data_IF_298254449222
#
_entry.id   IF_298254449222
#
_cell.length_a   1.000
_cell.length_b   1.000
_cell.length_c   1.000
_cell.angle_alpha   90.00
_cell.angle_beta   90.00
_cell.angle_gamma   90.00
#
_symmetry.space_group_name_H-M   'P 1'
#
loop_
_entity.id
_entity.type
_entity.pdbx_description
1 polymer ?
#
# COMPACT_ATOMS: atom_id res chain seq x y z
N UNK A 1 67.83 -15.15 12.84
CA UNK A 1 69.10 -14.18 12.85
C UNK A 1 70.10 -14.51 12.15
N UNK A 2 70.67 -13.94 10.86
CA UNK A 2 71.60 -14.69 10.32
C UNK A 2 73.20 -13.72 10.63
N UNK A 3 73.82 -14.52 11.54
CA UNK A 3 75.27 -14.31 11.96
C UNK A 3 76.54 -13.53 11.22
N UNK A 4 76.13 -14.43 9.94
CA UNK A 4 77.27 -14.39 8.86
C UNK A 4 76.95 -13.11 8.24
N UNK A 5 75.76 -12.71 7.88
CA UNK A 5 75.37 -11.44 7.54
C UNK A 5 75.14 -10.42 8.44
N UNK A 6 75.33 -10.59 9.47
CA UNK A 6 75.14 -9.70 10.39
C UNK A 6 77.62 -9.13 10.74
N UNK A 7 77.83 -10.03 10.82
CA UNK A 7 79.26 -10.20 10.86
C UNK A 7 79.69 -9.62 9.86
N UNK A 8 79.19 -9.99 8.14
CA UNK A 8 79.81 -8.68 7.15
C UNK A 8 79.41 -7.67 7.04
N UNK A 9 77.88 -7.29 7.95
CA UNK A 9 77.59 -5.97 7.38
C UNK A 9 78.41 -4.83 8.81
N UNK A 10 78.75 -5.58 9.52
CA UNK A 10 79.91 -4.73 10.60
C UNK A 10 81.19 -4.60 10.59
N UNK A 11 81.76 -6.04 9.15
CA UNK A 11 82.78 -5.93 8.80
C UNK A 11 82.90 -4.45 7.57
N UNK A 12 81.86 -4.12 7.18
CA UNK A 12 81.22 -3.41 5.69
C UNK A 12 81.15 -2.02 6.21
N UNK A 13 80.63 -2.09 7.51
CA UNK A 13 80.69 -0.74 8.28
C UNK A 13 81.87 0.00 8.75
N UNK A 14 82.56 -0.95 9.72
CA UNK A 14 83.70 -0.88 10.14
C UNK A 14 84.73 -0.33 8.97
N UNK A 15 85.01 -0.71 7.49
CA UNK A 15 85.47 -0.80 6.34
C UNK A 15 85.42 1.07 5.42
N UNK A 16 83.94 0.79 5.63
CA UNK A 16 83.71 2.27 5.17
C UNK A 16 83.99 3.46 6.25
N UNK A 17 84.18 3.37 7.08
CA UNK A 17 84.60 4.12 8.59
C UNK A 17 86.73 4.15 8.07
N UNK A 18 87.06 3.39 7.57
CA UNK A 18 88.82 3.62 7.64
C UNK A 18 89.01 2.68 8.45
N UNK A 19 88.06 1.94 9.76
CA UNK A 19 88.88 1.70 10.89
C UNK A 19 89.65 0.47 10.21
N UNK A 20 90.83 -0.12 11.00
CA UNK A 20 90.86 -1.55 11.21
C UNK A 20 90.48 -2.73 12.82
N UNK A 21 90.57 -3.64 12.62
CA UNK A 21 89.82 -4.20 13.50
C UNK A 21 89.98 -4.52 14.94
N UNK A 22 91.81 -4.06 15.13
CA UNK A 22 92.50 -3.53 16.61
C UNK A 22 91.62 -2.16 16.69
N UNK A 23 91.67 -0.87 15.93
CA UNK A 23 91.04 -0.03 16.51
C UNK A 23 89.13 -0.04 16.63
N UNK A 24 88.52 -0.95 15.85
CA UNK A 24 87.41 -0.66 16.79
C UNK A 24 87.45 -1.37 17.91
N UNK A 25 88.13 -2.54 18.32
CA UNK A 25 88.72 -3.31 19.28
C UNK A 25 88.74 -2.17 20.51
N UNK A 26 90.01 -1.48 20.31
CA UNK A 26 90.68 -0.54 21.36
C UNK A 26 89.83 0.77 21.72
N UNK A 27 88.27 1.39 20.85
CA UNK A 27 87.19 2.02 20.85
C UNK A 27 86.13 1.21 21.48
N UNK A 28 86.33 -0.06 21.42
CA UNK A 28 85.37 -1.28 22.41
C UNK A 28 86.13 -1.50 24.05
N UNK A 29 87.07 -1.41 24.01
CA UNK A 29 87.99 -1.72 25.35
C UNK A 29 87.97 -3.34 24.89
N UNK A 30 88.13 -4.21 23.97
CA UNK A 30 88.45 -5.11 23.34
C UNK A 30 89.47 -6.23 22.67
N UNK A 31 89.34 -7.28 22.84
CA UNK A 31 90.21 -7.74 21.79
C UNK A 31 90.07 -7.31 20.02
N UNK A 32 91.23 -7.51 19.71
CA UNK A 32 91.30 -7.43 18.14
C UNK A 32 90.28 -9.29 18.08
N UNK A 33 90.72 -10.03 18.75
CA UNK A 33 90.67 -11.29 18.46
C UNK A 33 88.96 -11.41 18.22
N UNK A 34 88.39 -10.83 19.32
CA UNK A 34 86.55 -10.88 19.84
C UNK A 34 85.97 -9.87 18.35
N UNK A 35 86.62 -8.84 17.14
CA UNK A 35 85.99 -8.21 16.60
C UNK A 35 85.97 -9.06 15.13
N UNK A 36 87.21 -9.88 15.08
CA UNK A 36 87.39 -11.20 14.25
C UNK A 36 86.65 -12.15 13.93
N UNK A 37 86.13 -12.55 14.99
CA UNK A 37 84.78 -13.86 15.41
C UNK A 37 83.67 -13.05 15.23
N UNK A 38 83.11 -11.61 15.28
CA UNK A 38 82.19 -11.41 14.84
C UNK A 38 82.36 -11.02 13.70
N UNK A 39 83.16 -10.71 13.03
CA UNK A 39 82.59 -10.18 11.78
C UNK A 39 82.90 -11.43 10.66
N UNK A 40 83.52 -12.61 10.79
CA UNK A 40 83.27 -13.96 10.74
C UNK A 40 81.99 -14.55 10.57
N UNK A 41 81.38 -14.15 11.46
CA UNK A 41 79.89 -14.85 12.14
C UNK A 41 79.98 -15.59 13.11
N UNK A 42 81.21 -15.58 13.66
CA UNK A 42 81.24 -16.80 14.75
C UNK A 42 80.77 -16.85 16.08
N UNK A 43 80.61 -15.84 16.43
CA UNK A 43 79.67 -15.19 17.37
C UNK A 43 79.14 -14.06 17.53
N UNK A 44 78.50 -13.19 17.83
CA UNK A 44 78.00 -11.87 18.19
C UNK A 44 78.77 -11.38 19.25
N UNK A 45 78.35 -9.92 19.86
CA UNK A 45 79.33 -9.15 20.60
C UNK A 45 78.20 -9.55 21.78
N UNK A 46 78.25 -9.71 23.08
CA UNK A 46 77.58 -9.21 24.22
C UNK A 46 76.40 -8.25 24.15
N UNK A 47 75.04 -8.64 24.23
CA UNK A 47 74.18 -7.53 24.51
C UNK A 47 74.56 -6.48 25.12
N UNK A 48 75.40 -6.05 25.74
CA UNK A 48 76.19 -4.86 26.19
C UNK A 48 76.70 -4.13 25.61
N UNK A 49 77.31 -4.55 24.65
CA UNK A 49 77.99 -3.85 23.64
C UNK A 49 77.26 -3.43 22.38
N UNK A 50 76.28 -3.66 22.61
CA UNK A 50 75.40 -3.40 21.00
C UNK A 50 75.26 -1.88 20.86
N UNK A 51 75.13 -1.40 21.74
CA UNK A 51 74.76 -0.07 21.56
C UNK A 51 76.11 0.92 21.64
N UNK A 52 77.18 0.68 22.44
CA UNK A 52 78.62 1.28 21.93
C UNK A 52 78.83 1.09 20.45
N UNK A 53 78.77 0.16 20.00
CA UNK A 53 79.24 -0.78 18.17
C UNK A 53 78.61 -0.04 17.09
N UNK A 54 76.91 0.10 18.01
CA UNK A 54 76.33 0.70 16.94
C UNK A 54 76.52 1.90 16.94
N UNK A 55 77.09 2.74 18.14
CA UNK A 55 77.23 4.01 18.06
C UNK A 55 78.79 4.52 17.17
N UNK A 56 79.31 3.46 17.07
CA UNK A 56 80.74 3.77 17.10
C UNK A 56 80.66 3.03 15.09
N UNK A 57 79.75 2.32 14.76
CA UNK A 57 79.43 2.28 13.08
C UNK A 57 78.61 3.13 12.53
N UNK A 58 77.77 3.74 13.59
CA UNK A 58 77.01 4.80 12.77
C UNK A 58 75.53 4.52 12.14
N UNK A 59 75.07 2.99 12.88
CA UNK A 59 74.16 2.57 12.44
C UNK A 59 73.34 2.33 13.67
N UNK A 60 71.85 1.82 13.44
CA UNK A 60 70.81 1.62 14.41
C UNK A 60 70.78 0.32 14.58
N UNK A 61 70.01 -0.08 16.25
CA UNK A 61 70.32 -1.33 16.71
C UNK A 61 69.47 -2.32 15.57
N UNK A 62 68.08 -1.77 15.39
CA UNK A 62 67.54 -2.60 14.20
C UNK A 62 68.40 -2.78 13.20
N UNK A 63 69.40 -1.83 12.69
CA UNK A 63 70.23 -2.86 10.91
C UNK A 63 70.97 -3.12 11.86
N UNK A 64 71.25 -3.00 13.11
CA UNK A 64 72.46 -4.25 13.38
C UNK A 64 72.16 -5.85 13.41
N UNK A 65 70.68 -5.69 13.99
CA UNK A 65 70.22 -7.39 14.14
C UNK A 65 69.78 -7.77 12.74
N UNK A 66 69.57 -6.89 11.90
CA UNK A 66 68.80 -7.07 10.49
C UNK A 66 70.03 -7.32 9.21
N UNK A 67 70.99 -7.09 10.03
CA UNK A 67 72.32 -7.01 9.06
C UNK A 67 72.61 -6.32 7.84
N UNK A 68 71.92 -5.39 8.34
CA UNK A 68 71.24 -4.67 6.57
C UNK A 68 71.19 -3.10 7.27
N UNK A 69 70.95 -2.51 6.19
CA UNK A 69 70.47 -0.73 6.21
C UNK A 69 68.93 -0.93 6.06
N UNK A 70 68.15 -0.73 7.10
CA UNK A 70 66.84 -0.38 7.07
C UNK A 70 66.47 1.01 6.87
N UNK A 71 66.02 1.45 5.11
CA UNK A 71 65.57 2.36 5.09
C UNK A 71 64.12 2.62 5.99
N UNK A 72 64.30 4.49 6.47
CA UNK A 72 62.93 4.61 7.40
C UNK A 72 61.89 4.77 6.19
N UNK A 73 61.61 4.33 5.21
CA UNK A 73 60.42 4.55 4.30
C UNK A 73 59.36 4.02 4.54
N UNK A 74 59.47 2.68 5.50
CA UNK A 74 58.31 1.69 5.58
C UNK A 74 57.58 1.70 6.63
N UNK A 75 57.58 2.78 7.60
CA UNK A 75 56.83 2.91 9.06
C UNK A 75 55.70 3.90 8.11
N UNK A 76 56.27 5.25 7.27
CA UNK A 76 54.85 5.91 7.34
C UNK A 76 53.59 5.51 6.43
N UNK A 77 53.93 4.76 5.52
CA UNK A 77 53.28 4.82 4.58
C UNK A 77 51.66 4.16 5.09
N UNK A 78 51.72 2.83 6.16
CA UNK A 78 50.94 1.86 6.83
C UNK A 78 50.39 2.52 7.42
N UNK A 79 49.99 3.94 7.70
CA UNK A 79 49.42 4.46 9.31
C UNK A 79 48.52 5.56 8.56
N UNK A 80 49.04 6.31 7.11
CA UNK A 80 48.31 6.98 6.66
C UNK A 80 47.09 6.17 6.10
N UNK A 81 46.61 5.48 5.27
CA UNK A 81 45.95 4.63 4.89
C UNK A 81 44.79 4.44 5.53
N UNK A 82 45.44 3.67 6.47
CA UNK A 82 44.53 3.25 8.00
C UNK A 82 43.88 4.05 8.34
N UNK A 83 44.19 5.63 8.54
CA UNK A 83 43.28 7.24 9.36
C UNK A 83 42.51 7.48 8.04
N UNK A 84 42.50 7.15 6.87
CA UNK A 84 42.00 7.30 5.81
C UNK A 84 40.96 6.70 5.91
N UNK A 85 41.10 5.51 5.51
CA UNK A 85 40.01 3.97 5.47
C UNK A 85 38.97 4.50 6.66
N UNK A 86 39.45 4.74 8.18
CA UNK A 86 38.30 5.02 8.98
C UNK A 86 37.17 6.47 9.10
N UNK A 87 38.22 7.36 8.42
CA UNK A 87 37.80 8.70 7.68
C UNK A 87 36.29 8.12 6.61
N UNK A 88 37.10 7.76 5.93
CA UNK A 88 36.17 7.28 4.53
C UNK A 88 34.68 6.20 5.26
N UNK A 89 35.02 5.20 5.81
CA UNK A 89 33.84 4.75 7.06
C UNK A 89 32.81 5.39 7.55
N UNK A 90 33.36 6.24 8.22
CA UNK A 90 32.53 7.29 9.06
C UNK A 90 31.74 8.56 8.58
N UNK A 91 32.23 8.47 7.34
CA UNK A 91 31.30 9.14 6.06
C UNK A 91 30.35 8.34 5.77
N UNK A 92 30.95 7.18 5.05
CA UNK A 92 30.21 6.39 4.78
C UNK A 92 28.35 5.94 5.89
N UNK A 93 28.95 5.80 6.87
CA UNK A 93 27.96 5.72 8.40
C UNK A 93 26.75 6.84 8.24
N UNK A 94 27.96 8.05 8.21
CA UNK A 94 27.00 9.19 8.65
C UNK A 94 25.99 9.36 7.30
N UNK A 95 26.33 8.85 6.26
CA UNK A 95 25.41 9.01 5.21
C UNK A 95 24.15 8.38 5.10
N UNK A 96 24.55 6.87 5.50
CA UNK A 96 23.72 5.64 5.68
C UNK A 96 22.77 6.19 6.95
N UNK A 97 22.83 6.58 7.92
CA UNK A 97 22.09 7.17 9.11
C UNK A 97 21.49 8.64 8.45
N UNK A 98 21.51 9.12 8.06
CA UNK A 98 20.55 10.79 6.99
C UNK A 98 19.84 9.67 6.40
N UNK A 99 20.47 8.98 5.37
CA UNK A 99 19.28 8.39 4.23
C UNK A 99 17.95 7.41 5.07
N UNK A 100 18.45 6.50 6.22
CA UNK A 100 17.62 5.76 7.15
C UNK A 100 16.87 6.89 7.85
N UNK A 101 17.44 8.04 8.66
CA UNK A 101 16.12 9.23 8.97
C UNK A 101 15.55 9.86 7.75
N UNK A 102 15.95 9.91 6.94
CA UNK A 102 15.01 10.32 5.70
C UNK A 102 13.75 9.11 5.26
N UNK A 103 14.35 8.25 5.17
CA UNK A 103 13.43 6.56 4.57
C UNK A 103 12.50 7.09 6.03
N UNK A 104 12.69 6.82 7.12
CA UNK A 104 11.69 6.94 8.52
C UNK A 104 10.69 8.31 8.55
N UNK A 105 11.21 8.80 8.03
CA UNK A 105 10.51 10.20 8.28
C UNK A 105 9.13 9.84 6.59
N UNK A 106 9.69 9.43 5.38
CA UNK A 106 8.99 9.52 4.57
C UNK A 106 7.43 8.23 4.86
N UNK A 107 8.15 7.36 5.63
CA UNK A 107 7.33 6.68 5.94
C UNK A 107 5.92 6.71 7.11
N UNK A 108 6.52 7.84 7.73
CA UNK A 108 5.70 8.39 8.91
C UNK A 108 4.82 9.29 8.27
N UNK A 109 4.90 10.04 6.98
CA UNK A 109 4.29 10.95 5.90
C UNK A 109 2.95 10.11 5.81
N UNK A 110 3.84 8.74 4.93
CA UNK A 110 2.93 8.02 4.05
C UNK A 110 2.11 7.25 5.29
N UNK A 111 2.03 6.97 6.23
CA UNK A 111 1.25 5.92 7.43
C UNK A 111 0.33 7.50 7.47
N UNK A 112 0.57 8.28 8.15
CA UNK A 112 -0.56 9.70 8.91
C UNK A 112 -1.19 10.01 7.64
N UNK A 113 -0.78 10.22 6.29
CA UNK A 113 -1.40 10.14 5.02
C UNK A 113 -2.69 8.88 4.49
N UNK A 114 -1.96 7.80 4.95
CA UNK A 114 -3.05 6.20 4.56
C UNK A 114 -4.21 6.74 5.92
N UNK A 115 -3.82 6.99 7.21
CA UNK A 115 -4.53 7.51 8.33
C UNK A 115 -5.45 8.52 7.90
N UNK A 116 -4.92 9.32 7.38
CA UNK A 116 -6.13 10.87 7.22
C UNK A 116 -7.26 10.48 6.26
N UNK A 117 -6.33 9.59 5.43
CA UNK A 117 -7.36 9.14 4.42
C UNK A 117 -8.94 8.28 4.34
N UNK A 118 -8.38 7.04 5.56
CA UNK A 118 -9.27 6.60 5.81
C UNK A 118 -10.79 7.31 7.11
N UNK A 119 -9.51 7.72 7.71
CA UNK A 119 -10.93 9.15 8.81
C UNK A 119 -11.49 9.65 7.64
N UNK A 120 -11.11 10.48 6.51
CA UNK A 120 -11.79 10.67 5.79
C UNK A 120 -13.08 10.20 4.91
N UNK A 121 -12.50 9.15 4.69
CA UNK A 121 -13.39 8.16 3.77
C UNK A 121 -14.87 7.58 5.23
N UNK A 122 -14.39 7.34 6.10
CA UNK A 122 -15.36 7.34 7.13
C UNK A 122 -15.89 8.57 7.83
N UNK A 123 -15.87 9.76 7.65
CA UNK A 123 -16.71 10.65 7.95
C UNK A 123 -17.55 10.86 6.15
N UNK A 124 -17.37 10.82 5.51
CA UNK A 124 -17.72 11.39 4.36
C UNK A 124 -19.08 11.14 4.38
N UNK A 125 -20.39 11.90 4.20
CA UNK A 125 -21.94 11.93 4.34
C UNK A 125 -22.37 10.57 3.36
N UNK A 126 -22.54 9.11 3.95
CA UNK A 126 -22.50 8.19 3.50
C UNK A 126 -24.24 8.60 2.66
N UNK A 127 -24.59 8.55 1.53
CA UNK A 127 -25.88 8.72 0.89
C UNK A 127 -25.92 7.69 0.01
N UNK A 128 -27.00 6.49 0.30
CA UNK A 128 -27.03 5.07 0.31
C UNK A 128 -28.62 5.06 0.08
N UNK A 129 -28.60 4.15 -0.82
CA UNK A 129 -30.10 3.21 -0.58
C UNK A 129 -29.59 1.83 -0.46
N UNK A 130 -30.25 1.41 0.69
CA UNK A 130 -30.33 -0.56 0.31
C UNK A 130 -31.72 -1.00 0.37
N UNK A 131 -31.86 -2.32 0.44
CA UNK A 131 -33.17 -3.22 0.92
C UNK A 131 -33.45 -3.42 2.39
N UNK A 132 -34.41 -3.21 2.88
CA UNK A 132 -34.44 -3.97 4.24
C UNK A 132 -33.84 -5.13 4.41
N UNK A 133 -33.26 -5.53 5.25
CA UNK A 133 -33.52 -6.39 5.91
C UNK A 133 -34.62 -7.82 6.02
N UNK A 134 -33.91 -9.14 5.51
CA UNK A 134 -35.49 -10.29 5.53
C UNK A 134 -35.86 -10.41 6.90
N UNK A 135 -35.00 -10.17 8.03
CA UNK A 135 -35.44 -10.59 9.49
C UNK A 135 -35.94 -9.24 10.01
N UNK A 136 -35.84 -8.34 9.62
CA UNK A 136 -36.29 -6.64 10.33
C UNK A 136 -37.38 -7.16 10.72
N UNK A 137 -38.01 -6.05 11.68
CA UNK A 137 -39.74 -5.91 12.14
C UNK A 137 -40.58 -5.39 10.69
N UNK A 138 -39.75 -4.23 10.53
CA UNK A 138 -40.47 -3.27 9.31
C UNK A 138 -40.53 -4.39 8.34
N UNK A 139 -39.51 -5.35 7.60
CA UNK A 139 -39.98 -5.68 6.55
C UNK A 139 -40.87 -7.16 6.70
N UNK A 140 -40.81 -7.81 7.95
CA UNK A 140 -41.62 -9.14 8.31
C UNK A 140 -43.20 -8.27 8.25
N UNK A 141 -43.59 -6.80 8.91
CA UNK A 141 -44.83 -6.48 9.13
C UNK A 141 -45.61 -6.04 7.48
N UNK A 142 -44.04 -5.39 6.44
CA UNK A 142 -44.65 -4.97 5.38
C UNK A 142 -44.89 -6.84 4.39
N UNK A 143 -44.61 -7.80 4.77
CA UNK A 143 -44.56 -8.91 4.21
C UNK A 143 -46.15 -9.22 4.67
N UNK A 144 -46.45 -9.22 6.07
CA UNK A 144 -47.61 -9.60 6.88
C UNK A 144 -48.73 -8.98 6.02
N UNK A 145 -48.64 -8.01 5.66
CA UNK A 145 -49.71 -6.93 4.58
C UNK A 145 -49.63 -7.22 3.48
N UNK A 146 -48.48 -7.94 2.77
CA UNK A 146 -48.45 -7.49 1.51
C UNK A 146 -48.98 -8.82 1.09
N UNK A 147 -49.55 -9.29 -0.31
CA UNK A 147 -49.99 -10.48 -1.01
C UNK A 147 -48.91 -11.46 -1.39
N UNK A 148 -49.52 -12.55 -1.89
CA UNK A 148 -48.34 -13.73 -2.26
C UNK A 148 -46.67 -13.51 -3.27
N UNK A 149 -47.18 -12.20 -3.28
CA UNK A 149 -45.87 -11.56 -4.04
C UNK A 149 -44.91 -10.86 -3.16
N UNK A 150 -45.15 -10.51 -2.19
CA UNK A 150 -44.63 -10.02 -1.04
C UNK A 150 -44.09 -8.41 -1.29
N UNK A 151 -43.52 -7.82 -0.30
CA UNK A 151 -43.11 -6.92 -0.05
C UNK A 151 -41.82 -6.24 -0.34
N UNK A 152 -41.90 -5.24 -1.62
CA UNK A 152 -39.92 -4.65 -1.75
C UNK A 152 -39.79 -3.47 -0.80
N UNK A 153 -38.45 -3.28 0.01
CA UNK A 153 -38.71 -2.27 1.25
C UNK A 153 -37.49 -1.64 0.86
N UNK A 154 -37.01 -0.67 0.44
CA UNK A 154 -35.78 0.28 0.54
C UNK A 154 -35.81 1.24 1.41
N UNK A 155 -34.46 1.56 2.08
CA UNK A 155 -34.26 2.60 3.23
C UNK A 155 -32.99 3.12 2.40
N UNK A 156 -33.38 4.48 2.08
CA UNK A 156 -32.33 5.88 2.18
C UNK A 156 -32.25 6.67 3.30
N UNK A 157 -30.93 6.95 3.12
CA UNK A 157 -30.30 7.96 4.03
C UNK A 157 -29.68 9.25 3.22
N UNK A 158 -29.41 10.04 3.40
CA UNK A 158 -29.26 11.29 2.78
C UNK A 158 -28.90 12.10 3.60
N UNK A 159 -27.20 12.42 3.69
CA UNK A 159 -27.00 13.74 3.98
C UNK A 159 -26.83 15.08 3.39
N UNK A 160 -26.36 15.03 2.24
CA UNK A 160 -26.84 15.80 0.87
C UNK A 160 -28.21 16.25 0.84
N UNK A 161 -28.25 17.56 0.90
CA UNK A 161 -29.75 18.13 0.31
C UNK A 161 -29.94 17.81 -1.24
N UNK A 162 -30.96 17.48 -1.57
CA UNK A 162 -31.61 17.31 -2.65
C UNK A 162 -33.17 18.33 -3.44
N UNK A 163 -33.31 18.21 -4.58
CA UNK A 163 -35.12 19.17 -4.68
C UNK A 163 -36.08 17.97 -4.99
N UNK A 164 -35.50 16.95 -5.46
CA UNK A 164 -36.64 15.94 -5.95
C UNK A 164 -36.22 14.87 -5.74
N UNK A 165 -36.72 13.62 -5.34
CA UNK A 165 -36.68 12.28 -5.64
C UNK A 165 -38.05 11.38 -6.71
N UNK A 166 -37.19 11.09 -7.88
CA UNK A 166 -37.68 10.79 -9.03
C UNK A 166 -37.44 8.82 -9.06
N UNK A 167 -38.74 8.82 -8.93
CA UNK A 167 -38.46 7.23 -9.83
C UNK A 167 -38.85 6.92 -10.81
N UNK A 168 -38.54 6.57 -12.08
CA UNK A 168 -38.36 6.69 -13.33
C UNK A 168 -39.11 4.96 -13.21
N UNK A 169 -40.33 5.14 -14.69
CA UNK A 169 -40.65 3.39 -14.48
C UNK A 169 -40.34 2.84 -15.94
N UNK A 170 -40.20 2.27 -16.74
CA UNK A 170 -40.10 1.68 -17.74
C UNK A 170 -40.65 0.45 -17.94
N UNK A 171 -42.02 0.45 -19.04
CA UNK A 171 -42.31 -0.82 -19.24
C UNK A 171 -42.11 -0.90 -20.64
N UNK A 172 -40.95 -2.77 -20.63
CA UNK A 172 -40.93 -3.46 -21.77
C UNK A 172 -42.05 -4.87 -22.34
N UNK A 173 -41.89 -4.86 -23.22
CA UNK A 173 -42.97 -5.57 -23.71
C UNK A 173 -42.04 -6.58 -24.92
N UNK A 174 -42.18 -7.81 -24.80
CA UNK A 174 -40.85 -8.79 -25.47
C UNK A 174 -40.10 -8.13 -25.91
N UNK A 175 -39.44 -7.46 -25.22
CA UNK A 175 -38.04 -7.16 -24.61
C UNK A 175 -37.89 -5.35 -25.34
N UNK A 176 -38.92 -4.57 -25.89
CA UNK A 176 -38.98 -3.48 -26.49
C UNK A 176 -39.80 -2.79 -25.44
N UNK A 177 -38.94 -1.58 -25.53
CA UNK A 177 -39.30 -0.30 -24.02
C UNK A 177 -40.60 0.35 -24.98
N UNK A 178 -41.97 0.16 -24.35
CA UNK A 178 -43.63 0.26 -24.59
C UNK A 178 -43.92 1.81 -23.97
N UNK A 179 -43.90 1.88 -22.62
CA UNK A 179 -44.10 2.86 -22.11
C UNK A 179 -43.20 3.17 -21.14
N UNK A 180 -43.21 4.64 -20.88
CA UNK A 180 -41.92 5.07 -19.47
C UNK A 180 -43.16 6.41 -18.86
N UNK A 181 -42.95 6.20 -17.41
CA UNK A 181 -43.60 7.35 -16.93
C UNK A 181 -42.74 7.42 -15.49
N UNK A 182 -42.95 8.15 -14.84
CA UNK A 182 -42.46 8.88 -13.59
C UNK A 182 -42.84 9.27 -11.92
N UNK A 183 -42.60 8.90 -11.23
CA UNK A 183 -43.68 9.62 -9.71
C UNK A 183 -42.39 9.99 -9.18
N UNK A 184 -42.84 11.81 -8.90
CA UNK A 184 -41.72 12.39 -8.34
C UNK A 184 -42.38 12.91 -7.30
N UNK A 185 -41.30 13.31 -5.88
CA UNK A 185 -41.67 13.57 -4.84
C UNK A 185 -40.80 14.97 -4.67
N UNK A 186 -41.38 16.15 -4.86
CA UNK A 186 -40.52 17.00 -4.57
C UNK A 186 -40.73 18.12 -3.12
N UNK A 187 -39.11 18.62 -3.14
CA UNK A 187 -38.94 19.76 -1.69
C UNK A 187 -38.06 20.87 -2.04
N UNK A 188 -38.68 21.16 -2.90
CA UNK A 188 -38.44 22.85 -3.60
C UNK A 188 -38.47 24.03 -2.45
N UNK A 189 -39.46 23.77 -1.61
CA UNK A 189 -39.67 24.39 -0.40
C UNK A 189 -40.05 24.20 0.63
N UNK A 190 -39.13 22.78 0.93
CA UNK A 190 -39.58 22.45 2.28
C UNK A 190 -37.56 21.61 2.16
N UNK A 191 -37.26 21.40 3.30
CA UNK A 191 -35.69 20.58 3.34
C UNK A 191 -36.38 19.14 3.29
N UNK A 192 -35.36 18.44 2.43
CA UNK A 192 -35.51 17.41 1.88
C UNK A 192 -35.23 16.32 3.00
N UNK A 193 -35.96 15.38 3.24
CA UNK A 193 -35.76 14.51 4.28
C UNK A 193 -34.19 13.41 4.36
N UNK A 194 -33.60 13.13 5.54
CA UNK A 194 -32.33 13.22 5.76
C UNK A 194 -32.37 11.27 5.36
N UNK A 195 -33.74 10.90 5.96
CA UNK A 195 -33.67 9.34 5.71
C UNK A 195 -34.94 8.95 5.09
N UNK A 196 -35.62 7.85 4.45
CA UNK A 196 -36.99 7.56 4.37
C UNK A 196 -36.75 5.94 3.48
N UNK A 197 -38.52 5.49 3.13
CA UNK A 197 -38.20 4.55 2.46
C UNK A 197 -38.99 4.48 1.22
N UNK A 198 -38.75 3.30 0.29
CA UNK A 198 -39.67 3.42 -0.84
C UNK A 198 -40.07 1.99 -0.80
N UNK A 199 -41.26 1.68 -0.85
CA UNK A 199 -42.07 0.46 -0.81
C UNK A 199 -42.72 0.38 -1.71
N UNK A 200 -42.60 -1.05 -2.26
CA UNK A 200 -42.99 -1.56 -3.56
C UNK A 200 -43.77 -2.93 -3.12
N UNK A 201 -45.59 -3.09 -3.17
CA UNK A 201 -46.03 -3.60 -3.00
C UNK A 201 -46.79 -4.31 -4.54
N UNK A 202 -46.38 -5.42 -5.36
CA UNK A 202 -47.47 -6.11 -5.76
C UNK A 202 -48.52 -6.74 -5.62
N UNK A 203 -49.48 -6.01 -5.73
CA UNK A 203 -50.81 -6.70 -5.71
C UNK A 203 -51.58 -7.14 -7.00
N UNK A 204 -51.15 -8.68 -7.72
CA UNK A 204 -51.70 -9.15 -8.94
C UNK A 204 -52.90 -9.19 -8.92
N UNK A 205 -54.36 -9.50 -7.64
CA UNK A 205 -55.20 -9.44 -7.68
C UNK A 205 -55.99 -8.26 -8.53
N UNK A 206 -55.55 -7.28 -8.12
CA UNK A 206 -55.73 -5.75 -8.40
C UNK A 206 -55.39 -5.49 -9.72
N UNK A 207 -53.95 -6.46 -10.53
CA UNK A 207 -52.94 -5.80 -11.54
C UNK A 207 -52.38 -4.16 -11.39
N UNK A 208 -52.11 -3.58 -9.82
CA UNK A 208 -51.20 -2.86 -10.13
C UNK A 208 -50.00 -3.31 -8.75
N UNK A 209 -49.13 -2.69 -8.61
CA UNK A 209 -47.80 -2.25 -8.02
C UNK A 209 -48.22 -0.85 -6.82
N UNK A 210 -48.51 -1.42 -5.98
CA UNK A 210 -48.55 -0.02 -4.81
C UNK A 210 -47.63 0.36 -4.77
N UNK A 211 -47.16 1.86 -4.80
CA UNK A 211 -45.96 2.36 -4.22
C UNK A 211 -45.94 3.54 -3.46
N UNK A 212 -45.46 3.16 -2.38
CA UNK A 212 -45.25 4.13 -1.42
C UNK A 212 -43.80 4.85 -1.51
N UNK A 213 -43.48 6.35 -0.89
CA UNK A 213 -42.31 6.68 -0.89
C UNK A 213 -42.80 8.12 1.04
N UNK A 214 -42.26 7.38 1.57
CA UNK A 214 -41.98 8.15 2.62
C UNK A 214 -40.56 8.50 3.23
N UNK A 215 -41.03 10.26 3.58
CA UNK A 215 -39.71 10.75 4.77
C UNK A 215 -40.16 11.53 5.63
N UNK A 216 -39.40 12.11 6.29
CA UNK A 216 -39.09 12.60 7.47
C UNK A 216 -40.83 12.94 8.22
N UNK A 217 -41.41 13.75 7.18
CA UNK A 217 -42.57 14.58 7.48
C UNK A 217 -43.04 14.36 6.27
N UNK A 218 -43.25 13.69 5.08
CA UNK A 218 -43.63 14.02 3.84
C UNK A 218 -44.41 11.99 3.12
N UNK A 219 -45.13 11.89 2.42
CA UNK A 219 -45.46 10.90 2.37
C UNK A 219 -46.16 10.64 1.34
N UNK A 220 -45.67 9.96 -0.25
CA UNK A 220 -46.44 10.10 -1.38
C UNK A 220 -46.96 8.47 -1.35
N UNK A 221 -47.94 8.67 -2.30
CA UNK A 221 -48.67 7.27 -2.45
C UNK A 221 -49.32 6.96 -3.22
N UNK A 222 -48.91 5.91 -4.37
CA UNK A 222 -50.02 5.56 -5.92
C UNK A 222 -49.45 4.65 -6.36
N UNK A 223 -50.57 3.97 -7.29
CA UNK A 223 -50.37 2.93 -8.15
C UNK A 223 -49.88 2.97 -8.89
N UNK A 224 -49.32 1.81 -10.20
CA UNK A 224 -48.74 1.66 -10.84
C UNK A 224 -49.49 0.47 -11.69
N UNK A 225 -50.33 0.94 -12.60
CA UNK A 225 -50.86 -0.28 -13.26
C UNK A 225 -50.14 -1.51 -13.85
N UNK A 226 -50.05 -3.03 -13.69
CA UNK A 226 -50.21 -3.89 -15.04
C UNK A 226 -50.57 -4.69 -15.59
N UNK A 227 -50.25 -4.84 -16.55
CA UNK A 227 -50.46 -6.19 -17.44
C UNK A 227 -52.12 -5.30 -17.90
N UNK A 228 -52.01 -4.12 -18.29
CA UNK A 228 -53.00 -3.62 -18.54
C UNK A 228 -53.77 -3.98 -20.19
N UNK A 229 -54.92 -4.15 -20.11
CA UNK A 229 -55.27 -4.66 -21.73
C UNK A 229 -54.45 -6.04 -21.92
N UNK A 230 -53.87 -6.80 -21.22
CA UNK A 230 -53.75 -8.12 -21.29
C UNK A 230 -54.31 -9.02 -21.18
N UNK A 231 -54.40 -10.41 -21.78
CA UNK A 231 -55.74 -11.71 -22.32
C UNK A 231 -54.89 -12.76 -21.19
N UNK A 232 -55.59 -13.32 -20.51
CA UNK A 232 -54.88 -14.71 -19.39
C UNK A 232 -53.70 -14.35 -18.61
N UNK A 233 -54.28 -12.96 -18.74
CA UNK A 233 -53.17 -12.62 -17.58
C UNK A 233 -52.97 -13.16 -16.38
N UNK A 234 -53.98 -13.78 -15.59
CA UNK A 234 -54.32 -14.58 -14.45
C UNK A 234 -53.41 -15.63 -14.47
N UNK A 235 -52.69 -16.33 -15.78
CA UNK A 235 -51.79 -17.64 -15.64
C UNK A 235 -50.21 -17.11 -15.47
N UNK A 236 -50.30 -15.50 -15.64
CA UNK A 236 -48.80 -15.54 -16.02
C UNK A 236 -47.55 -15.60 -14.90
N UNK A 237 -47.09 -16.55 -14.75
CA UNK A 237 -45.49 -16.26 -13.65
C UNK A 237 -45.03 -15.23 -13.06
N UNK A 238 -44.36 -14.80 -12.15
CA UNK A 238 -44.47 -13.97 -11.61
C UNK A 238 -42.80 -14.25 -10.96
N UNK A 239 -42.31 -12.90 -11.08
CA UNK A 239 -40.81 -12.46 -10.24
C UNK A 239 -40.62 -11.25 -10.48
N UNK A 240 -39.47 -11.20 -9.58
CA UNK A 240 -38.77 -9.61 -9.36
C UNK A 240 -36.91 -9.53 -9.01
N UNK A 241 -36.07 -9.03 -9.81
CA UNK A 241 -35.15 -8.89 -9.15
C UNK A 241 -34.64 -7.50 -8.63
N UNK A 242 -34.13 -6.94 -7.42
CA UNK A 242 -33.76 -5.66 -6.95
C UNK A 242 -32.48 -5.84 -6.54
N UNK A 243 -32.04 -4.24 -6.24
CA UNK A 243 -30.63 -3.87 -5.04
C UNK A 243 -30.46 -5.20 -4.11
N UNK A 244 -29.07 -6.09 -4.23
CA UNK A 244 -28.99 -6.80 -3.07
C UNK A 244 -28.29 -6.38 -2.06
N UNK A 245 -27.53 -5.03 -2.76
CA UNK A 245 -26.52 -4.58 -1.52
C UNK A 245 -26.75 -3.16 -1.38
N UNK A 246 -25.99 -2.24 -0.72
CA UNK A 246 -26.14 -1.05 -0.41
C UNK A 246 -25.35 -0.39 -1.30
N UNK A 247 -26.35 0.29 -2.01
CA UNK A 247 -26.20 1.11 -3.60
C UNK A 247 -25.85 2.77 -3.08
N UNK A 248 -24.39 3.61 -3.42
CA UNK A 248 -24.25 4.51 -3.15
C UNK A 248 -24.87 5.82 -4.27
N UNK A 249 -25.51 6.74 -3.37
CA UNK A 249 -26.87 7.86 -4.42
C UNK A 249 -25.77 8.34 -4.98
N UNK A 250 -25.94 8.59 -6.82
CA UNK A 250 -25.50 9.45 -7.19
C UNK A 250 -26.44 10.60 -7.77
N UNK A 251 -26.54 11.52 -6.86
CA UNK A 251 -27.07 12.89 -7.20
C UNK A 251 -26.94 13.38 -9.17
N UNK A 252 -28.19 13.74 -9.36
CA UNK A 252 -28.72 13.83 -10.81
C UNK A 252 -28.64 12.84 -11.93
N UNK A 253 -28.62 10.92 -11.29
CA UNK A 253 -28.02 9.97 -12.06
C UNK A 253 -29.23 9.19 -12.03
N UNK A 254 -29.82 8.39 -13.13
CA UNK A 254 -30.56 7.23 -12.83
C UNK A 254 -29.99 6.40 -12.30
N UNK A 255 -30.50 5.66 -11.03
CA UNK A 255 -29.55 4.05 -10.61
C UNK A 255 -30.36 2.78 -10.74
N UNK A 256 -30.39 1.72 -10.70
CA UNK A 256 -31.32 0.81 -11.02
C UNK A 256 -32.20 0.71 -9.09
N UNK A 257 -33.58 0.01 -9.11
CA UNK A 257 -33.85 -0.23 -7.76
C UNK A 257 -34.44 -1.78 -7.86
N UNK A 258 -35.61 -1.98 -8.87
CA UNK A 258 -36.11 -3.20 -8.90
C UNK A 258 -36.40 -3.32 -10.33
N UNK A 259 -36.52 -4.68 -10.86
CA UNK A 259 -37.30 -5.19 -12.60
C UNK A 259 -38.41 -5.94 -11.60
N UNK A 260 -40.00 -6.01 -12.07
CA UNK A 260 -41.20 -6.84 -12.02
C UNK A 260 -41.21 -7.66 -13.38
N UNK A 261 -40.66 -8.61 -13.24
CA UNK A 261 -40.70 -10.05 -14.76
C UNK A 261 -42.22 -10.52 -14.72
N UNK A 262 -42.89 -10.54 -16.04
CA UNK A 262 -44.01 -11.50 -16.10
C UNK A 262 -43.90 -12.26 -17.04
N UNK A 263 -44.41 -13.57 -16.97
CA UNK A 263 -44.29 -14.23 -18.30
C UNK A 263 -44.97 -15.24 -18.28
N UNK A 264 -45.89 -15.96 -19.68
CA UNK A 264 -46.25 -17.26 -19.76
C UNK A 264 -45.87 -18.47 -19.90
N UNK A 265 -44.23 -18.76 -20.21
CA UNK A 265 -43.65 -19.64 -20.74
C UNK A 265 -42.92 -20.14 -19.37
N UNK A 266 -41.34 -19.91 -20.23
CA UNK A 266 -40.45 -19.85 -19.38
C UNK A 266 -39.62 -18.69 -19.08
N UNK A 267 -39.94 -18.32 -17.82
CA UNK A 267 -39.43 -17.22 -17.13
C UNK A 267 -37.89 -17.05 -17.08
N UNK A 268 -36.93 -15.96 -17.69
CA UNK A 268 -35.40 -15.68 -17.59
C UNK A 268 -35.35 -14.55 -16.76
N UNK A 269 -35.39 -14.37 -15.66
CA UNK A 269 -35.15 -13.38 -14.53
C UNK A 269 -33.73 -12.59 -15.12
N UNK A 270 -33.39 -11.24 -15.87
CA UNK A 270 -32.70 -10.23 -15.78
C UNK A 270 -31.92 -10.24 -14.55
N UNK A 271 -30.63 -9.76 -14.89
CA UNK A 271 -30.34 -8.49 -13.49
C UNK A 271 -30.07 -7.36 -13.92
N UNK A 272 -30.27 -6.89 -12.86
CA UNK A 272 -30.32 -4.83 -12.97
C UNK A 272 -29.06 -4.60 -14.33
N UNK A 273 -28.44 -5.12 -14.15
CA UNK A 273 -27.18 -4.31 -15.38
C UNK A 273 -27.57 -4.80 -15.99
N UNK A 274 -28.34 -5.38 -16.62
CA UNK A 274 -28.89 -5.76 -18.11
C UNK A 274 -29.57 -4.77 -18.34
N UNK A 275 -29.97 -4.02 -17.93
CA UNK A 275 -31.15 -2.90 -18.43
C UNK A 275 -30.28 -1.58 -18.13
N UNK A 276 -29.51 -1.36 -17.37
CA UNK A 276 -28.14 -0.27 -17.46
C UNK A 276 -27.36 -0.60 -18.75
N UNK A 277 -27.06 -1.75 -19.37
CA UNK A 277 -26.36 -1.88 -20.49
C UNK A 277 -26.93 -2.09 -21.84
N UNK A 278 -28.35 -1.65 -22.37
CA UNK A 278 -29.17 -2.31 -22.76
C UNK A 278 -29.14 -3.78 -23.72
N UNK A 279 -28.95 -4.66 -22.40
CA UNK A 279 -28.82 -5.85 -22.94
C UNK A 279 -30.33 -6.63 -23.58
N UNK A 280 -30.74 -6.45 -24.69
CA UNK A 280 -31.95 -6.26 -25.34
C UNK A 280 -32.08 -8.19 -25.12
N UNK A 281 -31.35 -9.04 -25.27
CA UNK A 281 -31.18 -10.16 -25.14
C UNK A 281 -32.01 -11.40 -24.01
N UNK A 282 -32.07 -10.42 -23.29
CA UNK A 282 -32.66 -10.64 -21.84
C UNK A 282 -33.86 -10.26 -21.68
N UNK A 283 -34.24 -9.18 -22.08
CA UNK A 283 -35.65 -8.69 -21.90
C UNK A 283 -36.47 -9.36 -22.78
N UNK A 284 -35.84 -9.42 -24.06
CA UNK A 284 -36.93 -10.29 -25.36
C UNK A 284 -37.33 -11.59 -24.83
N UNK A 285 -36.64 -12.25 -23.85
CA UNK A 285 -37.37 -13.62 -23.26
C UNK A 285 -38.31 -13.80 -22.53
N UNK A 286 -38.79 -12.75 -21.96
CA UNK A 286 -39.89 -12.16 -20.90
C UNK A 286 -40.69 -11.52 -21.71
N UNK A 287 -42.02 -11.68 -21.62
CA UNK A 287 -43.26 -11.41 -22.19
C UNK A 287 -43.41 -9.39 -21.86
N UNK A 288 -43.28 -9.37 -20.15
CA UNK A 288 -43.92 -8.08 -19.57
C UNK A 288 -42.18 -7.84 -18.61
N UNK A 289 -41.98 -6.71 -18.40
CA UNK A 289 -41.05 -6.39 -17.84
C UNK A 289 -41.18 -5.01 -17.43
N UNK A 290 -41.07 -4.79 -16.05
CA UNK A 290 -41.93 -3.31 -15.36
C UNK A 290 -40.47 -3.18 -14.46
N UNK A 291 -39.30 -2.00 -14.79
CA UNK A 291 -38.28 -1.35 -14.51
C UNK A 291 -38.40 -0.32 -13.94
N UNK A 292 -38.14 -0.55 -12.30
CA UNK A 292 -37.81 1.08 -11.66
C UNK A 292 -36.49 1.49 -11.57
N UNK A 293 -36.14 2.69 -11.65
CA UNK A 293 -34.92 3.18 -11.37
C UNK A 293 -35.25 4.62 -10.36
N UNK A 294 -34.40 4.85 -9.70
CA UNK A 294 -34.21 6.18 -8.87
C UNK A 294 -33.34 7.23 -9.09
N UNK A 295 -33.75 8.51 -8.73
CA UNK A 295 -32.53 9.39 -9.26
C UNK A 295 -33.16 10.86 -7.69
N UNK A 296 -31.65 10.85 -7.37
CA UNK A 296 -31.97 12.34 -6.61
C UNK A 296 -31.48 13.47 -7.16
N UNK A 297 -32.54 14.57 -7.11
CA UNK A 297 -32.13 15.41 -7.58
C UNK A 297 -31.63 16.96 -7.23
N UNK A 298 -30.47 17.62 -7.60
CA UNK A 298 -30.28 18.67 -6.75
C UNK A 298 -30.65 19.88 -6.74
#
# INVERSE_FOLDING_TARGET
MDLIKIGKYIAGKRKSLGMTQKQLAEKLGMSDKSVSKWERGVCLPDVSVYNELCSILGISLNEFLAGEDIAQENMIQKSETNIIEIIRDNINKQKCLKVMKCILLVISICAVSIIGFTIYRLKKPQNFISPLAEDSIEMQTAELLAGPDGAFVYKFITADKYKKLRLHIYRYESGKLSDQDKVEMGFEDIRSPKSGEIVMVPDFDNYVIKLIVSGDDSKLSTEIPILENVEDREYYGRSATEIKNVVDIRYNEQQPLIAFVYDNDEMSVPTLDDFINNQTDYLSKNDYVYYVAFEFCK
#
